data_IF_463706567790
#
_entry.id   IF_463706567790
#
_cell.length_a   1.000
_cell.length_b   1.000
_cell.length_c   1.000
_cell.angle_alpha   90.00
_cell.angle_beta   90.00
_cell.angle_gamma   90.00
#
_symmetry.space_group_name_H-M   'P 1'
#
loop_
_entity.id
_entity.type
_entity.pdbx_description
1 polymer ?
#
# COMPACT_ATOMS: atom_id res chain seq x y z
N UNK A 1 -33.00 -23.39 19.19
CA UNK A 1 -31.98 -22.53 19.38
C UNK A 1 -30.82 -22.72 19.13
N UNK A 2 -30.93 -22.32 17.66
CA UNK A 2 -28.95 -22.19 16.61
C UNK A 2 -29.59 -21.09 15.70
N UNK A 3 -29.74 -19.98 16.39
CA UNK A 3 -29.59 -18.35 15.30
C UNK A 3 -28.82 -17.61 16.03
N UNK A 4 -27.89 -17.56 16.58
CA UNK A 4 -26.87 -16.48 17.24
C UNK A 4 -25.45 -16.84 16.78
N UNK A 5 -24.87 -18.06 16.45
CA UNK A 5 -24.15 -18.29 16.16
C UNK A 5 -23.13 -17.66 14.83
N UNK A 6 -24.33 -17.65 13.99
CA UNK A 6 -24.07 -17.31 12.88
C UNK A 6 -23.12 -16.01 12.93
N UNK A 7 -23.47 -14.76 13.72
CA UNK A 7 -23.01 -13.40 13.57
C UNK A 7 -21.65 -13.15 14.46
N UNK A 8 -20.91 -13.94 15.27
CA UNK A 8 -19.30 -14.07 16.06
C UNK A 8 -18.80 -14.48 15.43
N UNK A 9 -18.46 -15.33 14.67
CA UNK A 9 -17.39 -15.70 13.66
C UNK A 9 -17.32 -14.48 12.91
N UNK A 10 -16.40 -13.79 13.60
CA UNK A 10 -15.77 -12.45 12.97
C UNK A 10 -14.95 -12.59 11.59
N UNK A 11 -15.72 -12.63 10.83
CA UNK A 11 -15.65 -12.54 8.99
C UNK A 11 -15.52 -11.37 9.13
N UNK A 12 -14.69 -10.35 8.99
CA UNK A 12 -14.49 -9.04 8.56
C UNK A 12 -15.30 -8.74 6.99
N UNK A 13 -16.47 -7.79 7.44
CA UNK A 13 -17.12 -7.70 6.31
C UNK A 13 -16.63 -7.19 5.01
N UNK A 14 -16.34 -7.67 3.88
CA UNK A 14 -15.69 -7.76 2.80
C UNK A 14 -15.58 -5.44 2.79
N UNK A 15 -16.82 -5.08 2.72
CA UNK A 15 -16.69 -3.51 3.04
C UNK A 15 -15.78 -3.17 3.43
N UNK A 16 -15.72 -3.07 4.71
CA UNK A 16 -14.95 -3.03 5.95
C UNK A 16 -13.61 -2.92 5.93
N UNK A 17 -13.43 -4.25 5.21
CA UNK A 17 -11.79 -4.47 4.72
C UNK A 17 -11.28 -3.56 3.34
N UNK A 18 -12.07 -3.46 2.44
CA UNK A 18 -12.19 -2.38 1.66
C UNK A 18 -11.76 -1.04 1.95
N UNK A 19 -12.77 -0.64 2.75
CA UNK A 19 -12.57 0.83 3.46
C UNK A 19 -10.73 1.29 4.02
N UNK A 20 -10.49 0.15 4.83
CA UNK A 20 -9.16 -0.15 5.49
C UNK A 20 -8.49 -0.10 4.39
N UNK A 21 -8.29 -0.66 3.33
CA UNK A 21 -7.29 -1.28 2.15
C UNK A 21 -7.30 0.15 1.59
N UNK A 22 -8.63 1.49 1.07
CA UNK A 22 -8.61 2.46 0.43
C UNK A 22 -8.29 3.60 1.48
N UNK A 23 -7.80 3.70 2.65
CA UNK A 23 -7.72 4.45 3.52
C UNK A 23 -6.29 4.24 3.83
N UNK A 24 -5.66 3.10 3.67
CA UNK A 24 -4.11 2.79 4.43
C UNK A 24 -2.87 3.74 3.80
N UNK A 25 -2.27 4.18 4.25
CA UNK A 25 -0.52 5.14 3.54
C UNK A 25 0.53 4.31 4.76
N UNK A 26 1.38 4.88 3.93
CA UNK A 26 2.49 4.16 4.69
C UNK A 26 2.77 5.17 5.98
N UNK A 27 3.03 4.22 6.76
CA UNK A 27 2.93 5.49 8.04
C UNK A 27 4.85 5.75 8.34
N UNK A 28 4.87 7.17 9.42
CA UNK A 28 5.92 7.84 9.46
C UNK A 28 7.02 6.54 10.14
N UNK A 29 8.30 6.22 9.37
CA UNK A 29 9.34 5.41 10.47
C UNK A 29 8.87 4.34 9.65
N UNK A 30 8.15 3.71 8.08
CA UNK A 30 7.88 2.34 8.36
C UNK A 30 8.65 2.62 6.81
N UNK A 31 9.36 1.00 6.92
CA UNK A 31 10.02 0.72 5.48
C UNK A 31 9.17 0.89 4.21
N UNK A 32 9.68 0.70 3.02
CA UNK A 32 9.03 0.91 2.11
C UNK A 32 8.56 -0.49 1.73
N UNK A 33 9.27 -1.72 2.04
CA UNK A 33 8.92 -2.69 1.65
C UNK A 33 7.97 -3.43 3.16
N UNK A 34 7.71 -2.72 3.98
CA UNK A 34 6.66 -3.10 4.92
C UNK A 34 5.99 -2.75 4.82
N UNK A 35 5.35 -1.59 3.68
CA UNK A 35 4.27 -0.78 3.24
C UNK A 35 3.78 -1.88 2.74
N UNK A 36 4.60 -2.27 1.44
CA UNK A 36 4.00 -3.02 0.63
C UNK A 36 3.46 -4.44 0.62
N UNK A 37 3.98 -4.66 1.93
CA UNK A 37 3.35 -6.38 2.64
C UNK A 37 2.09 -6.01 3.10
N UNK A 38 1.79 -4.62 3.82
CA UNK A 38 0.78 -4.85 4.50
C UNK A 38 -0.62 -4.08 3.28
N UNK A 39 -0.31 -3.38 2.28
CA UNK A 39 -1.00 -3.50 1.10
C UNK A 39 -1.45 -4.54 0.66
N UNK A 40 -0.69 -5.92 0.34
CA UNK A 40 -0.85 -6.96 0.07
C UNK A 40 -1.87 -7.62 1.48
N UNK A 41 -1.42 -7.49 2.54
CA UNK A 41 -2.38 -8.16 3.32
C UNK A 41 -3.61 -7.41 3.70
N UNK A 42 -3.67 -6.11 3.24
CA UNK A 42 -4.81 -5.51 3.16
C UNK A 42 -5.98 -5.84 2.19
N UNK A 43 -5.37 -5.99 0.99
CA UNK A 43 -5.54 -6.59 -0.31
C UNK A 43 -6.71 -8.11 -0.55
N UNK A 44 -6.16 -9.05 0.55
CA UNK A 44 -6.27 -9.90 0.75
C UNK A 44 -7.87 -10.09 0.84
N UNK A 45 -8.01 -9.75 2.16
CA UNK A 45 -9.49 -9.65 2.33
C UNK A 45 -10.39 -8.81 2.09
N UNK A 46 -9.79 -7.56 1.28
CA UNK A 46 -10.59 -6.47 0.63
C UNK A 46 -10.80 -6.89 -1.09
N UNK A 47 -10.83 -7.85 -1.68
CA UNK A 47 -10.78 -8.27 -2.95
C UNK A 47 -11.07 -9.51 -3.04
N UNK A 48 -11.31 -10.02 -1.67
CA UNK A 48 -11.26 -12.18 -1.90
C UNK A 48 -12.45 -12.26 -3.20
N UNK A 49 -13.28 -11.73 -3.22
CA UNK A 49 -14.07 -12.14 -3.97
C UNK A 49 -14.60 -11.45 -5.50
N UNK A 50 -13.43 -10.58 -5.93
CA UNK A 50 -12.76 -10.45 -7.22
C UNK A 50 -12.17 -11.11 -7.66
N UNK A 51 -11.85 -10.54 -9.05
CA UNK A 51 -10.68 -11.43 -9.91
C UNK A 51 -8.94 -10.88 -9.44
N UNK A 52 -8.41 -11.80 -9.80
CA UNK A 52 -6.98 -11.88 -8.71
C UNK A 52 -6.11 -10.43 -9.58
N UNK A 53 -6.65 -10.41 -10.82
CA UNK A 53 -5.92 -9.15 -11.61
C UNK A 53 -6.55 -8.39 -11.12
N UNK A 54 -7.57 -7.80 -10.51
CA UNK A 54 -8.11 -6.72 -10.10
C UNK A 54 -7.52 -6.24 -8.91
N UNK A 55 -7.65 -7.52 -7.95
CA UNK A 55 -6.69 -6.95 -6.52
C UNK A 55 -5.01 -6.93 -7.09
N UNK A 56 -4.65 -7.38 -7.82
CA UNK A 56 -3.33 -7.02 -7.97
C UNK A 56 -2.77 -5.39 -8.35
N UNK A 57 -3.77 -4.95 -9.61
CA UNK A 57 -3.94 -3.53 -9.90
C UNK A 57 -3.88 -2.68 -8.71
N UNK A 58 -5.21 -3.20 -7.93
CA UNK A 58 -5.65 -2.11 -6.72
C UNK A 58 -4.33 -2.33 -5.93
N UNK A 59 -3.96 -3.17 -5.84
CA UNK A 59 -2.37 -3.29 -4.79
C UNK A 59 -1.37 -2.54 -5.35
N UNK A 60 -0.93 -2.36 -6.64
CA UNK A 60 -0.09 -1.58 -7.36
C UNK A 60 -0.14 -0.31 -7.36
N UNK A 61 -1.24 -0.05 -7.49
CA UNK A 61 -2.32 1.42 -7.37
C UNK A 61 -2.20 2.19 -5.78
N UNK A 62 -2.81 1.13 -4.88
CA UNK A 62 -2.36 1.61 -3.38
C UNK A 62 -1.21 1.88 -3.03
N UNK A 63 -0.05 0.93 -3.19
CA UNK A 63 1.33 1.21 -2.73
C UNK A 63 2.19 2.91 -3.51
N UNK A 64 1.68 3.14 -4.61
CA UNK A 64 2.33 4.74 -4.61
C UNK A 64 1.39 5.43 -4.28
N UNK A 65 -0.19 4.96 -4.02
CA UNK A 65 -0.88 6.35 -4.15
C UNK A 65 -0.85 6.45 -1.85
N UNK A 66 -0.55 5.87 -1.58
CA UNK A 66 -0.01 5.77 -0.06
C UNK A 66 1.32 6.05 0.32
N UNK A 67 1.91 6.17 -0.47
CA UNK A 67 3.81 6.41 -0.29
C UNK A 67 4.06 7.56 0.19
N UNK A 68 4.59 7.87 1.60
CA UNK A 68 5.01 8.35 2.12
C UNK A 68 5.98 9.97 1.72
N UNK A 69 6.82 9.38 0.67
CA UNK A 69 7.42 10.16 -0.34
C UNK A 69 6.38 10.22 -1.64
N UNK A 70 5.85 11.69 -1.56
CA UNK A 70 4.81 11.96 -2.67
C UNK A 70 5.45 11.76 -4.03
N UNK A 71 6.64 12.23 -3.93
CA UNK A 71 7.06 12.90 -5.19
C UNK A 71 7.92 11.24 -5.51
N UNK A 72 8.10 10.49 -5.07
CA UNK A 72 8.22 8.98 -5.74
C UNK A 72 7.25 8.82 -5.65
N UNK A 73 6.46 8.76 -5.31
CA UNK A 73 4.80 7.97 -5.70
C UNK A 73 4.21 8.21 -6.59
N UNK A 74 4.65 9.73 -6.83
CA UNK A 74 3.52 9.76 -8.25
C UNK A 74 4.90 10.01 -9.19
N UNK A 75 5.93 10.43 -9.17
CA UNK A 75 6.88 9.13 -10.20
C UNK A 75 6.70 7.69 -10.56
N UNK A 76 6.48 7.48 -9.58
CA UNK A 76 6.36 5.91 -9.68
C UNK A 76 4.89 5.56 -11.00
N UNK A 77 4.07 6.06 -10.20
CA UNK A 77 2.63 6.57 -11.16
C UNK A 77 2.74 6.60 -12.38
N UNK A 78 3.54 7.67 -13.20
CA UNK A 78 3.80 7.99 -14.09
C UNK A 78 4.50 6.76 -15.02
N UNK A 79 5.11 6.27 -14.69
CA UNK A 79 5.76 5.04 -14.91
C UNK A 79 4.78 3.28 -15.13
N UNK A 80 3.83 4.14 -14.66
CA UNK A 80 2.62 2.88 -14.66
C UNK A 80 3.35 1.36 -14.42
N UNK A 81 3.82 1.46 -13.33
CA UNK A 81 4.21 -0.11 -12.99
C UNK A 81 3.03 -1.01 -13.01
N UNK A 82 3.89 -2.47 -13.06
CA UNK A 82 2.19 -4.24 -13.22
C UNK A 82 2.58 -4.94 -12.36
N UNK A 83 3.50 -4.56 -11.68
CA UNK A 83 3.69 -5.56 -10.60
C UNK A 83 3.86 -4.35 -9.02
N UNK A 84 4.07 -5.23 -7.79
CA UNK A 84 4.22 -4.18 -6.83
C UNK A 84 6.01 -4.43 -6.70
N UNK A 85 7.02 -5.34 -7.13
CA UNK A 85 8.19 -5.33 -6.98
C UNK A 85 8.65 -4.20 -8.22
N UNK A 86 7.70 -4.00 -9.41
CA UNK A 86 8.26 -2.91 -9.99
C UNK A 86 7.74 -1.41 -9.58
N UNK A 87 6.69 -1.18 -8.63
CA UNK A 87 6.98 0.02 -8.20
C UNK A 87 7.48 0.15 -7.10
N UNK A 88 7.80 -1.02 -6.12
CA UNK A 88 9.00 -0.59 -5.16
C UNK A 88 10.58 0.02 -5.62
N UNK A 89 10.56 -0.79 -6.52
CA UNK A 89 11.90 -0.33 -7.71
C UNK A 89 12.22 1.00 -7.95
N UNK A 90 11.25 1.23 -8.52
CA UNK A 90 10.45 3.23 -9.33
C UNK A 90 10.75 3.83 -7.90
N UNK A 91 9.82 3.70 -6.89
CA UNK A 91 10.06 4.49 -5.60
C UNK A 91 11.64 4.58 -5.14
N UNK A 92 12.17 3.61 -5.05
CA UNK A 92 13.34 3.49 -4.34
C UNK A 92 14.18 4.06 -5.50
N UNK A 93 14.41 3.74 -6.45
CA UNK A 93 15.22 4.24 -7.67
C UNK A 93 15.13 6.13 -7.63
N UNK A 94 13.83 6.33 -7.24
CA UNK A 94 13.79 7.78 -7.20
C UNK A 94 14.49 8.61 -5.83
N UNK A 95 13.71 7.29 -4.97
CA UNK A 95 14.83 8.38 -3.20
C UNK A 95 16.13 8.23 -3.56
N UNK A 96 16.49 7.17 -4.29
CA UNK A 96 18.25 7.36 -4.52
C UNK A 96 18.60 8.32 -5.02
N UNK A 97 17.84 8.67 -6.21
CA UNK A 97 18.77 9.16 -7.07
C UNK A 97 18.63 11.20 -6.56
N UNK A 98 17.37 11.29 -5.93
CA UNK A 98 16.99 12.95 -5.28
C UNK A 98 17.76 12.64 -4.06
N UNK A 99 17.74 12.12 -3.60
CA UNK A 99 19.30 11.65 -2.39
C UNK A 99 21.06 12.18 -2.55
N UNK A 100 21.05 11.22 -3.73
CA UNK A 100 22.59 11.62 -4.88
C UNK A 100 22.49 12.55 -5.08
N UNK A 101 21.75 13.29 -5.98
CA UNK A 101 21.44 14.14 -7.17
C UNK A 101 21.16 15.71 -6.15
N UNK A 102 19.96 15.77 -5.50
CA UNK A 102 19.43 17.10 -4.37
C UNK A 102 20.11 17.26 -3.36
N UNK A 103 20.72 16.10 -2.65
CA UNK A 103 21.29 15.94 -1.62
C UNK A 103 20.45 16.36 -0.43
N UNK A 104 18.93 15.76 -0.90
CA UNK A 104 18.05 15.91 -0.04
C UNK A 104 17.97 14.29 1.40
N UNK A 105 18.71 14.73 2.33
CA UNK A 105 18.40 13.67 3.61
C UNK A 105 16.58 13.10 3.15
N UNK A 106 16.93 11.94 3.21
CA UNK A 106 15.52 11.23 3.67
C UNK A 106 14.61 12.07 5.04
N UNK A 107 13.41 12.58 4.79
CA UNK A 107 12.63 13.19 5.71
C UNK A 107 12.61 12.30 7.07
N UNK A 108 13.21 12.36 7.89
CA UNK A 108 13.17 11.76 9.11
C UNK A 108 12.04 12.45 9.68
N UNK A 109 10.79 11.77 9.73
CA UNK A 109 9.49 12.76 10.24
C UNK A 109 9.86 11.95 11.82
N UNK A 110 9.92 12.95 12.91
CA UNK A 110 10.07 13.18 13.95
C UNK A 110 9.01 12.77 14.42
N UNK A 111 9.29 11.53 15.22
CA UNK A 111 8.29 11.64 16.47
C UNK A 111 8.10 12.69 17.40
N UNK A 112 6.75 13.33 17.26
CA UNK A 112 6.00 13.98 18.37
C UNK A 112 4.70 12.92 19.03
#
# INVERSE_FOLDING_TARGET
MRKMEARFGSKEIPETSRAKFQQATQQPGELLEDWADRVLTLATPAFRNLPDQFGQREVVAKLWQGCIDREAGKHACFERPRSIQHAVHLIRHYQYVSQVVDGKKARKYDQK
#
